data_IF_704309403081
#
_entry.id   IF_704309403081
#
_cell.length_a   1.000
_cell.length_b   1.000
_cell.length_c   1.000
_cell.angle_alpha   90.00
_cell.angle_beta   90.00
_cell.angle_gamma   90.00
#
_symmetry.space_group_name_H-M   'P 1'
#
loop_
_entity.id
_entity.type
_entity.pdbx_description
1 polymer ?
#
# COMPACT_ATOMS: atom_id res chain seq x y z
N UNK A 1 21.28 33.60 -13.68
CA UNK A 1 20.58 32.35 -13.47
C UNK A 1 20.21 32.14 -12.27
N UNK A 2 18.75 31.83 -12.42
CA UNK A 2 17.69 32.81 -10.86
C UNK A 2 17.88 31.46 -10.16
N UNK A 3 18.36 31.43 -9.03
CA UNK A 3 17.72 30.62 -7.81
C UNK A 3 16.53 30.24 -7.81
N UNK A 4 15.53 29.51 -8.11
CA UNK A 4 14.30 28.78 -7.68
C UNK A 4 14.12 29.45 -6.45
N UNK A 5 13.42 30.11 -5.98
CA UNK A 5 13.23 30.07 -4.00
C UNK A 5 12.70 28.67 -3.60
N UNK A 6 13.50 28.16 -3.05
CA UNK A 6 13.10 26.73 -2.19
C UNK A 6 11.99 27.43 -2.00
N UNK A 7 10.81 26.50 -2.35
CA UNK A 7 8.89 26.61 -1.73
C UNK A 7 9.56 26.41 -0.38
N UNK A 8 8.33 27.93 0.17
CA UNK A 8 8.02 28.08 1.33
C UNK A 8 8.14 26.64 2.24
N UNK A 9 9.25 26.78 3.02
CA UNK A 9 9.37 25.32 4.10
C UNK A 9 8.45 25.63 4.62
N UNK A 10 7.39 24.70 4.56
CA UNK A 10 6.63 24.17 5.56
C UNK A 10 7.21 23.68 6.94
N UNK A 11 6.75 24.35 7.80
CA UNK A 11 7.20 24.24 9.16
C UNK A 11 7.10 22.54 9.78
N UNK A 12 5.74 22.31 8.70
CA UNK A 12 4.92 20.57 9.19
C UNK A 12 5.54 19.60 8.31
N UNK A 13 6.00 18.38 8.90
CA UNK A 13 5.94 17.37 7.65
C UNK A 13 5.06 17.23 7.48
N UNK A 14 5.36 16.58 5.72
CA UNK A 14 4.30 16.28 5.07
C UNK A 14 4.97 15.31 3.93
N UNK A 15 3.94 14.65 3.51
CA UNK A 15 3.94 13.73 2.14
C UNK A 15 2.52 13.96 1.28
N UNK A 16 3.30 14.22 -0.39
CA UNK A 16 2.37 14.65 -0.85
C UNK A 16 1.88 13.32 -1.85
N UNK A 17 0.85 12.83 -1.95
CA UNK A 17 -0.02 12.07 -3.31
C UNK A 17 -0.76 12.67 -4.42
N UNK A 18 0.06 12.52 -5.74
CA UNK A 18 -1.22 13.12 -6.52
C UNK A 18 -1.59 11.71 -7.18
N UNK A 19 -3.47 12.38 -7.22
CA UNK A 19 -3.79 10.33 -8.20
C UNK A 19 -4.53 11.64 -9.29
N UNK A 20 -3.97 11.19 -10.71
CA UNK A 20 -4.34 11.38 -11.69
C UNK A 20 -5.01 10.47 -12.38
N UNK A 21 -6.55 10.61 -12.87
CA UNK A 21 -7.07 9.46 -14.01
C UNK A 21 -7.25 9.91 -15.72
N UNK A 22 -6.61 8.99 -16.17
CA UNK A 22 -6.54 8.74 -17.86
C UNK A 22 -7.19 8.16 -18.55
N UNK A 23 -7.54 8.28 -19.53
CA UNK A 23 -7.96 7.81 -21.03
C UNK A 23 -6.74 6.97 -21.85
N UNK A 24 -7.05 5.92 -22.51
CA UNK A 24 -6.58 4.95 -23.02
C UNK A 24 -5.04 5.96 -23.56
N UNK A 25 -5.64 7.17 -24.26
CA UNK A 25 -4.87 8.48 -24.88
C UNK A 25 -4.21 9.14 -23.91
N UNK A 26 -3.97 9.22 -22.81
CA UNK A 26 -3.53 9.73 -21.64
C UNK A 26 -4.10 11.18 -21.00
N UNK A 27 -5.16 11.61 -22.09
CA UNK A 27 -5.68 12.85 -21.83
C UNK A 27 -6.41 12.60 -20.07
N UNK A 28 -7.25 13.67 -19.66
CA UNK A 28 -7.48 13.69 -17.98
C UNK A 28 -8.79 13.61 -18.64
N UNK A 29 -9.94 12.48 -17.84
CA UNK A 29 -10.73 12.53 -18.14
C UNK A 29 -11.86 12.80 -16.78
N UNK A 30 -12.67 14.34 -17.25
CA UNK A 30 -13.62 14.50 -15.78
C UNK A 30 -14.31 13.33 -15.00
N UNK A 31 -14.05 13.49 -13.61
CA UNK A 31 -14.77 12.59 -12.88
C UNK A 31 -16.23 13.20 -12.45
N UNK A 32 -17.15 12.53 -11.94
CA UNK A 32 -18.17 13.39 -11.23
C UNK A 32 -17.82 13.58 -9.90
N UNK A 33 -18.28 14.41 -8.79
CA UNK A 33 -18.15 14.95 -8.35
C UNK A 33 -18.24 13.99 -6.74
N UNK A 34 -19.41 13.00 -6.98
CA UNK A 34 -20.01 11.99 -6.07
C UNK A 34 -19.08 11.16 -5.59
N UNK A 35 -18.69 10.43 -7.16
CA UNK A 35 -17.78 9.27 -6.85
C UNK A 35 -16.32 9.47 -6.23
N UNK A 36 -16.19 11.03 -6.15
CA UNK A 36 -14.94 11.50 -6.13
C UNK A 36 -14.90 11.15 -4.25
N UNK A 37 -16.07 11.72 -3.59
CA UNK A 37 -16.71 11.48 -2.43
C UNK A 37 -15.78 10.30 -1.97
N UNK A 38 -16.76 9.17 -2.51
CA UNK A 38 -16.56 7.82 -1.97
C UNK A 38 -15.16 7.35 -1.99
N UNK A 39 -14.53 7.58 -3.28
CA UNK A 39 -12.95 7.34 -2.94
C UNK A 39 -12.15 8.15 -1.99
N UNK A 40 -12.37 9.59 -1.80
CA UNK A 40 -11.85 9.85 -0.58
C UNK A 40 -13.05 9.28 0.62
N UNK A 41 -13.58 8.74 0.84
CA UNK A 41 -13.64 8.05 2.51
C UNK A 41 -13.52 6.79 2.31
N UNK A 42 -13.15 6.23 1.29
CA UNK A 42 -12.32 5.11 0.85
C UNK A 42 -10.52 5.26 1.74
N UNK A 43 -10.38 6.34 0.89
CA UNK A 43 -8.72 7.15 1.57
C UNK A 43 -8.62 6.95 2.95
N UNK A 44 -9.78 7.82 3.48
CA UNK A 44 -9.54 7.90 4.83
C UNK A 44 -9.62 7.20 5.62
N UNK A 45 -10.77 5.70 5.42
CA UNK A 45 -10.98 4.52 6.31
C UNK A 45 -9.78 3.80 5.88
N UNK A 46 -8.93 3.51 4.81
CA UNK A 46 -7.96 2.77 4.18
C UNK A 46 -6.82 3.32 5.56
N UNK A 47 -6.59 5.03 5.59
CA UNK A 47 -5.80 5.19 5.73
C UNK A 47 -5.75 5.07 7.90
N UNK A 48 -7.16 5.71 8.25
CA UNK A 48 -7.42 5.00 9.50
C UNK A 48 -6.90 3.38 9.68
N UNK A 49 -7.62 2.61 9.28
CA UNK A 49 -6.92 0.79 9.49
C UNK A 49 -5.40 0.58 9.52
N UNK A 50 -4.64 1.46 8.71
CA UNK A 50 -3.58 0.98 8.30
C UNK A 50 -2.46 2.15 9.57
N UNK A 51 -3.45 3.11 10.27
CA UNK A 51 -2.83 3.98 11.08
C UNK A 51 -3.12 3.29 12.24
N UNK A 52 -4.24 2.72 12.40
CA UNK A 52 -4.52 1.64 13.97
C UNK A 52 -3.65 0.91 14.03
N UNK A 53 -3.08 0.39 12.90
CA UNK A 53 -1.67 -0.25 13.31
C UNK A 53 -0.52 0.15 13.54
N UNK A 54 -0.30 1.69 13.58
CA UNK A 54 1.09 2.18 13.49
C UNK A 54 0.97 3.81 14.63
N UNK A 55 -0.85 3.31 15.66
CA UNK A 55 -0.63 3.74 16.74
C UNK A 55 1.05 4.33 17.78
N UNK A 56 1.62 3.04 17.72
CA UNK A 56 2.89 3.47 18.21
C UNK A 56 3.93 4.40 17.85
N UNK A 57 4.25 3.82 16.21
CA UNK A 57 5.05 4.23 15.92
C UNK A 57 5.73 6.42 15.62
N UNK A 58 3.81 6.59 15.94
CA UNK A 58 3.74 8.26 16.13
C UNK A 58 3.21 8.85 16.83
N UNK A 59 3.34 8.42 18.48
CA UNK A 59 3.25 8.82 19.56
C UNK A 59 3.44 10.35 20.07
N UNK A 60 2.98 11.15 19.65
CA UNK A 60 3.46 12.65 20.43
C UNK A 60 2.86 13.82 19.07
N UNK A 61 2.44 12.71 18.17
CA UNK A 61 2.08 13.61 16.84
C UNK A 61 0.45 12.99 16.37
N UNK A 62 -0.22 14.62 16.23
CA UNK A 62 -1.32 14.20 15.75
C UNK A 62 -1.32 13.95 14.02
N UNK A 63 -2.08 13.55 13.04
CA UNK A 63 -1.95 13.65 11.58
C UNK A 63 -3.12 13.63 11.24
N UNK A 64 -3.02 14.59 9.96
CA UNK A 64 -4.21 15.13 9.34
C UNK A 64 -3.68 15.24 7.96
N UNK A 65 -4.98 14.88 7.42
CA UNK A 65 -4.73 14.65 5.82
C UNK A 65 -5.79 15.70 5.34
N UNK A 66 -4.77 16.09 4.19
CA UNK A 66 -5.64 17.49 3.51
C UNK A 66 -5.97 16.71 1.97
N UNK A 67 -7.66 16.86 1.49
CA UNK A 67 -7.48 16.86 0.14
C UNK A 67 -7.60 18.06 -0.70
N UNK A 68 -7.21 18.05 -1.86
CA UNK A 68 -7.37 18.95 -2.77
C UNK A 68 -7.39 18.53 -4.45
N UNK A 69 -8.57 19.09 -4.70
CA UNK A 69 -8.59 18.93 -6.08
C UNK A 69 -7.90 19.99 -7.16
N UNK A 70 -6.62 19.79 -7.38
CA UNK A 70 -5.91 20.39 -8.67
C UNK A 70 -6.52 20.46 -9.78
N UNK A 71 -7.45 19.25 -10.30
CA UNK A 71 -7.93 19.68 -11.72
C UNK A 71 -9.44 18.68 -11.73
N UNK A 72 -9.81 18.78 -13.16
CA UNK A 72 -10.93 17.62 -13.51
C UNK A 72 -10.86 16.62 -13.11
N UNK A 73 -10.07 16.03 -12.54
CA UNK A 73 -9.76 14.46 -12.38
C UNK A 73 -8.43 13.91 -11.89
N UNK A 74 -7.79 15.32 -10.92
CA UNK A 74 -6.41 15.33 -10.24
C UNK A 74 -6.51 15.51 -8.86
N UNK A 75 -6.46 15.12 -8.20
CA UNK A 75 -6.23 14.89 -6.37
C UNK A 75 -5.30 15.20 -5.81
N UNK A 76 -4.56 15.85 -5.19
CA UNK A 76 -3.48 15.67 -3.97
C UNK A 76 -3.94 15.78 -2.79
N UNK A 77 -3.26 14.44 -2.56
CA UNK A 77 -3.70 14.37 -0.84
C UNK A 77 -2.25 14.73 -0.11
N UNK A 78 -2.31 15.31 0.60
CA UNK A 78 -1.34 15.71 1.32
C UNK A 78 -1.94 15.27 3.01
N UNK A 79 -0.60 14.28 3.49
CA UNK A 79 -0.57 13.66 4.86
C UNK A 79 0.42 14.69 5.62
N UNK A 80 -0.07 15.33 6.78
CA UNK A 80 0.88 15.91 7.68
C UNK A 80 0.63 15.49 9.13
N UNK A 81 1.90 15.70 9.86
CA UNK A 81 2.06 15.51 11.49
C UNK A 81 2.34 16.56 11.67
N UNK A 82 1.65 17.08 12.85
CA UNK A 82 1.58 18.57 13.64
C UNK A 82 1.80 17.90 15.06
N UNK A 83 3.18 18.37 15.91
CA UNK A 83 3.35 17.62 17.48
C UNK A 83 2.06 18.26 18.01
N UNK A 84 1.85 17.16 18.98
CA UNK A 84 0.65 17.26 20.01
C UNK A 84 1.17 18.48 21.09
N UNK A 85 2.02 18.59 21.27
CA UNK A 85 2.54 19.62 22.51
C UNK A 85 3.16 20.82 21.51
N UNK A 86 3.43 21.80 21.75
CA UNK A 86 4.54 23.31 21.42
C UNK A 86 5.08 22.99 21.35
N UNK A 87 6.51 21.67 20.90
CA UNK A 87 7.47 21.31 20.93
C UNK A 87 8.33 22.69 20.34
N UNK A 88 9.17 23.60 21.14
CA UNK A 88 9.68 24.63 20.47
C UNK A 88 11.27 24.42 20.40
N UNK A 89 11.36 23.23 19.07
CA UNK A 89 12.32 22.77 18.91
C UNK A 89 13.31 24.05 18.33
N UNK A 90 13.95 24.51 19.25
CA UNK A 90 15.56 25.34 18.33
C UNK A 90 16.78 24.20 17.76
N UNK A 91 17.35 24.78 17.01
CA UNK A 91 18.44 24.32 16.81
C UNK A 91 18.43 22.70 15.89
N UNK A 92 19.57 21.76 15.83
CA UNK A 92 19.66 20.47 15.02
C UNK A 92 18.50 19.56 15.82
N UNK A 93 18.48 19.75 16.84
CA UNK A 93 17.23 18.39 17.37
C UNK A 93 16.18 18.80 16.78
N UNK A 94 15.61 20.33 15.89
CA UNK A 94 14.20 20.52 15.58
C UNK A 94 14.59 19.56 14.17
N UNK A 95 15.14 19.85 13.46
CA UNK A 95 15.92 19.52 12.13
C UNK A 95 15.72 17.77 12.05
N UNK A 96 16.27 17.42 13.17
CA UNK A 96 16.42 16.16 13.46
C UNK A 96 15.36 15.17 13.62
N UNK A 97 13.87 15.61 14.64
CA UNK A 97 12.76 14.97 15.35
C UNK A 97 11.75 15.32 13.21
N UNK A 98 12.37 16.79 12.77
CA UNK A 98 11.37 16.85 11.64
C UNK A 98 11.44 15.96 10.64
N UNK A 99 12.89 15.13 10.28
CA UNK A 99 13.46 14.28 9.32
C UNK A 99 12.73 12.89 9.78
N UNK A 100 13.09 12.55 10.55
CA UNK A 100 12.18 11.30 11.03
C UNK A 100 10.91 11.48 11.38
N UNK A 101 9.99 12.13 11.62
CA UNK A 101 8.67 11.94 11.37
C UNK A 101 8.46 11.71 10.03
N UNK A 102 9.32 12.79 9.14
CA UNK A 102 8.67 12.99 7.12
C UNK A 102 9.38 11.22 6.89
N UNK A 103 10.15 10.96 7.27
CA UNK A 103 10.16 9.34 6.79
C UNK A 103 9.56 8.93 7.87
N UNK A 104 9.04 8.89 8.88
CA UNK A 104 7.68 7.84 8.97
C UNK A 104 6.58 8.10 8.39
N UNK A 105 6.30 9.08 8.36
CA UNK A 105 4.83 9.74 7.20
C UNK A 105 5.03 8.92 6.02
N UNK A 106 6.51 9.37 5.06
CA UNK A 106 7.04 8.17 3.79
C UNK A 106 6.95 6.99 4.05
N UNK A 107 6.89 6.44 5.02
CA UNK A 107 6.95 4.94 5.19
C UNK A 107 5.19 4.35 5.52
N UNK A 108 4.94 4.63 6.02
CA UNK A 108 3.19 5.11 6.08
C UNK A 108 2.68 5.00 4.96
N UNK A 109 3.10 6.58 4.05
CA UNK A 109 2.57 6.48 3.09
C UNK A 109 2.59 5.51 1.74
N UNK A 110 3.84 4.88 1.62
CA UNK A 110 4.26 3.66 0.73
C UNK A 110 3.51 1.91 1.54
N UNK A 111 3.36 2.18 2.88
CA UNK A 111 2.33 1.15 2.80
C UNK A 111 1.09 1.56 2.71
N UNK A 112 0.93 2.42 2.71
CA UNK A 112 -1.21 2.41 2.59
C UNK A 112 -1.02 2.59 0.58
N UNK A 113 0.04 2.82 0.37
CA UNK A 113 -0.50 2.87 -1.37
C UNK A 113 0.22 1.57 -1.89
N UNK A 114 0.93 0.36 -0.94
CA UNK A 114 1.25 -0.85 -1.26
C UNK A 114 0.40 -1.47 -1.40
N UNK A 115 -0.60 -1.60 -0.06
CA UNK A 115 -1.68 -2.34 0.00
C UNK A 115 -2.75 -1.70 -0.51
N UNK A 116 -3.38 -0.83 -1.09
CA UNK A 116 -4.22 0.46 -2.11
C UNK A 116 -3.47 -0.31 -3.42
N UNK A 117 -2.69 -0.54 -3.26
CA UNK A 117 -2.42 -1.17 -4.99
C UNK A 117 -2.18 -2.99 -5.03
N UNK A 118 -2.19 -3.32 -4.24
CA UNK A 118 -2.17 -4.75 -4.48
C UNK A 118 -3.69 -5.37 -4.00
N UNK A 119 -4.71 -4.24 -3.53
CA UNK A 119 -6.12 -4.62 -3.73
C UNK A 119 -6.57 -4.43 -5.08
N UNK A 120 -6.08 -3.03 -6.10
CA UNK A 120 -6.64 -3.30 -6.79
C UNK A 120 -6.29 -3.87 -8.11
N UNK A 121 -4.88 -4.46 -7.25
CA UNK A 121 -4.30 -5.11 -8.59
C UNK A 121 -4.70 -6.41 -9.17
N UNK A 122 -5.56 -7.08 -7.60
CA UNK A 122 -6.31 -8.01 -7.25
C UNK A 122 -7.83 -8.17 -8.15
N UNK A 123 -8.58 -6.80 -7.88
CA UNK A 123 -9.41 -6.67 -8.50
C UNK A 123 -9.26 -6.78 -10.33
N UNK A 124 -7.89 -6.45 -10.89
CA UNK A 124 -8.11 -6.14 -11.95
C UNK A 124 -7.40 -7.53 -12.65
N UNK A 125 -7.35 -8.45 -11.99
CA UNK A 125 -6.33 -9.78 -12.34
C UNK A 125 -7.23 -10.83 -11.68
N UNK A 126 -8.16 -11.49 -12.56
CA UNK A 126 -9.32 -12.69 -11.81
C UNK A 126 -8.27 -13.68 -11.80
N UNK A 127 -7.16 -14.29 -12.34
CA UNK A 127 -6.27 -15.25 -12.77
C UNK A 127 -5.06 -15.30 -11.63
N UNK A 128 -5.09 -14.01 -10.84
CA UNK A 128 -4.03 -13.91 -9.65
C UNK A 128 -3.72 -15.08 -8.39
N UNK A 129 -2.34 -15.27 -8.40
CA UNK A 129 -2.36 -16.59 -7.58
C UNK A 129 -1.67 -16.10 -6.23
N UNK A 130 -1.77 -16.44 -5.34
CA UNK A 130 -1.07 -16.26 -4.12
C UNK A 130 -0.38 -17.21 -3.77
N UNK A 131 0.99 -16.95 -3.02
CA UNK A 131 2.04 -17.69 -2.18
C UNK A 131 2.21 -17.12 -1.00
N UNK A 132 2.27 -17.79 -0.02
CA UNK A 132 3.00 -17.18 1.63
C UNK A 132 3.90 -17.41 1.57
N UNK A 133 5.01 -17.15 2.02
CA UNK A 133 6.18 -16.84 2.19
C UNK A 133 6.52 -16.07 3.63
N UNK A 134 7.69 -16.80 4.43
CA UNK A 134 8.01 -16.20 5.57
C UNK A 134 9.41 -16.37 5.62
N UNK A 135 10.27 -15.18 5.32
CA UNK A 135 11.48 -14.85 6.06
C UNK A 135 11.70 -13.75 6.94
N UNK A 136 13.16 -13.97 7.28
CA UNK A 136 13.68 -13.09 8.16
C UNK A 136 12.78 -11.89 8.66
N UNK A 137 12.43 -11.11 7.96
CA UNK A 137 11.79 -10.05 7.91
C UNK A 137 10.31 -9.77 7.84
N UNK A 138 9.63 -11.38 8.12
CA UNK A 138 8.17 -11.11 8.41
C UNK A 138 7.94 -12.38 7.24
N UNK A 139 6.42 -12.56 7.42
CA UNK A 139 5.35 -13.07 6.75
C UNK A 139 4.73 -12.45 5.56
N UNK A 140 4.45 -12.53 4.63
CA UNK A 140 4.44 -12.26 3.67
C UNK A 140 3.60 -12.80 2.41
N UNK A 141 2.70 -12.20 1.89
CA UNK A 141 2.13 -12.85 0.52
C UNK A 141 2.68 -12.07 -1.24
N UNK A 142 3.24 -13.41 -2.16
CA UNK A 142 3.59 -13.11 -3.22
C UNK A 142 2.66 -13.03 -4.14
N UNK A 143 2.15 -12.29 -4.85
CA UNK A 143 0.96 -12.12 -5.74
C UNK A 143 1.86 -12.66 -7.47
N UNK A 144 0.93 -13.70 -7.97
CA UNK A 144 1.55 -13.91 -8.99
C UNK A 144 0.48 -13.81 -10.12
N UNK A 145 0.99 -13.76 -11.55
CA UNK A 145 0.24 -13.64 -12.63
C UNK A 145 0.92 -14.36 -13.82
N UNK A 146 0.09 -15.58 -13.82
CA UNK A 146 0.96 -16.80 -14.57
C UNK A 146 2.00 -17.30 -14.22
N UNK A 147 3.34 -17.65 -13.82
CA UNK A 147 4.26 -17.91 -12.93
C UNK A 147 5.64 -17.01 -13.16
N UNK A 148 5.00 -15.74 -13.06
CA UNK A 148 5.67 -14.33 -12.65
C UNK A 148 5.05 -14.04 -11.53
N UNK A 149 5.61 -13.78 -10.15
CA UNK A 149 5.82 -12.78 -9.43
C UNK A 149 5.82 -11.57 -9.61
N UNK A 150 4.43 -10.29 -9.33
CA UNK A 150 4.07 -9.29 -9.65
C UNK A 150 4.44 -8.38 -8.53
N UNK A 151 4.21 -8.63 -7.35
CA UNK A 151 3.96 -7.52 -6.04
C UNK A 151 4.36 -8.93 -5.02
N UNK A 152 4.67 -8.14 -3.77
CA UNK A 152 4.60 -8.94 -2.72
C UNK A 152 4.11 -8.01 -1.73
N UNK A 153 3.27 -8.22 -0.53
CA UNK A 153 2.35 -7.29 0.26
C UNK A 153 2.49 -8.47 1.91
N UNK A 154 3.18 -7.62 2.94
CA UNK A 154 3.10 -7.98 4.27
C UNK A 154 1.91 -8.74 4.35
N UNK A 155 1.75 -9.93 5.24
CA UNK A 155 0.86 -10.95 4.98
C UNK A 155 -0.77 -10.42 6.10
N UNK A 156 -0.14 -9.76 7.20
CA UNK A 156 -1.62 -8.80 8.16
C UNK A 156 -1.98 -7.82 7.22
N UNK A 157 -1.31 -7.17 6.01
CA UNK A 157 -2.27 -5.72 5.44
C UNK A 157 -3.35 -6.60 4.66
N UNK A 158 -2.73 -7.66 4.25
CA UNK A 158 -3.48 -8.51 3.23
C UNK A 158 -4.69 -8.80 3.23
N UNK A 159 -4.60 -9.79 4.60
CA UNK A 159 -5.69 -10.37 5.34
C UNK A 159 -6.62 -9.37 5.87
N UNK A 160 -6.00 -8.18 6.40
CA UNK A 160 -7.25 -6.97 6.91
C UNK A 160 -7.72 -6.45 5.83
N UNK A 161 -6.85 -6.33 5.11
CA UNK A 161 -7.96 -5.81 3.30
C UNK A 161 -8.96 -6.91 3.14
N UNK A 162 -8.81 -7.96 2.76
CA UNK A 162 -10.25 -9.18 2.71
C UNK A 162 -10.55 -9.41 3.88
N UNK A 163 -11.08 -9.04 4.93
CA UNK A 163 -11.98 -8.69 5.71
C UNK A 163 -13.03 -7.77 5.19
N UNK A 164 -14.42 -8.05 5.77
CA UNK A 164 -15.38 -7.39 5.30
C UNK A 164 -15.39 -5.54 5.30
N UNK A 165 -14.57 -5.43 6.18
CA UNK A 165 -14.53 -4.00 6.76
C UNK A 165 -13.14 -3.64 5.52
N UNK A 166 -12.45 -4.33 4.82
CA UNK A 166 -11.43 -3.39 4.25
C UNK A 166 -11.73 -3.61 2.74
N UNK A 167 -12.54 -4.78 2.43
CA UNK A 167 -13.70 -4.61 1.08
C UNK A 167 -14.45 -3.82 1.33
N UNK A 168 -15.10 -3.13 2.48
CA UNK A 168 -16.09 -1.73 2.08
C UNK A 168 -14.81 -0.69 1.86
N UNK A 169 -13.63 -0.52 2.43
CA UNK A 169 -12.60 0.24 1.64
C UNK A 169 -12.35 0.10 0.29
N UNK A 170 -11.91 -1.01 0.21
CA UNK A 170 -11.33 -1.14 -1.51
C UNK A 170 -12.50 -0.86 -2.40
N UNK A 171 -13.83 -1.23 -1.93
CA UNK A 171 -14.91 -0.96 -2.92
C UNK A 171 -14.58 0.40 -3.09
N UNK A 172 -14.72 1.52 -1.92
CA UNK A 172 -14.54 3.19 -2.09
C UNK A 172 -13.24 3.56 -3.19
N UNK A 173 -12.17 3.13 -2.76
CA UNK A 173 -10.96 3.11 -3.39
C UNK A 173 -10.84 2.78 -4.86
N UNK A 174 -11.72 1.78 -5.38
CA UNK A 174 -11.76 1.93 -6.91
C UNK A 174 -12.96 2.44 -7.72
N UNK A 175 -13.83 2.88 -6.67
CA UNK A 175 -15.54 4.11 -7.35
C UNK A 175 -14.93 4.56 -8.45
N UNK A 176 -14.01 5.59 -8.25
CA UNK A 176 -13.11 6.18 -9.46
C UNK A 176 -12.60 5.68 -10.90
N UNK A 177 -12.24 4.59 -10.50
CA UNK A 177 -11.39 3.47 -11.29
C UNK A 177 -12.64 2.78 -12.01
N UNK A 178 -13.88 2.59 -11.81
CA UNK A 178 -15.27 1.93 -12.70
C UNK A 178 -15.24 3.08 -14.18
N UNK A 179 -15.11 4.61 -13.86
CA UNK A 179 -16.06 5.07 -14.72
C UNK A 179 -15.73 4.81 -16.35
N UNK A 180 -16.93 4.79 -17.26
CA UNK A 180 -16.36 4.84 -18.91
C UNK A 180 -15.41 5.72 -19.28
N UNK A 181 -14.62 5.13 -19.97
CA UNK A 181 -13.40 5.77 -20.71
C UNK A 181 -12.15 5.73 -19.94
N UNK A 182 -12.35 5.44 -18.61
CA UNK A 182 -11.04 5.26 -18.11
C UNK A 182 -10.01 4.48 -18.14
N UNK A 183 -9.05 4.47 -18.14
CA UNK A 183 -7.95 3.03 -18.95
C UNK A 183 -7.23 2.97 -17.87
N UNK A 184 -6.67 4.17 -17.10
CA UNK A 184 -5.50 4.12 -15.95
C UNK A 184 -5.83 5.45 -14.38
N UNK A 185 -5.03 5.45 -13.58
CA UNK A 185 -4.76 6.13 -12.73
C UNK A 185 -3.59 5.96 -12.71
N UNK A 186 -2.70 7.26 -12.78
CA UNK A 186 -1.38 7.26 -12.41
C UNK A 186 -1.01 7.99 -10.61
N UNK A 187 -0.57 6.95 -9.57
CA UNK A 187 -0.33 7.83 -8.22
C UNK A 187 1.37 8.09 -8.24
N UNK A 188 1.36 9.22 -7.78
CA UNK A 188 2.50 10.17 -8.21
C UNK A 188 3.14 10.58 -6.64
N UNK A 189 3.72 10.00 -5.76
CA UNK A 189 4.16 10.28 -4.24
C UNK A 189 5.06 11.35 -4.57
N UNK A 190 5.52 12.07 -3.87
CA UNK A 190 6.38 13.33 -3.35
C UNK A 190 6.78 13.36 -1.98
N UNK A 191 7.93 13.28 -0.79
CA UNK A 191 8.28 13.47 -0.02
C UNK A 191 9.12 14.93 -0.24
N UNK A 192 8.62 16.10 -0.09
CA UNK A 192 9.61 17.57 0.55
C UNK A 192 11.20 17.22 1.10
N UNK A 193 12.15 17.50 -0.17
CA UNK A 193 13.29 17.42 0.46
C UNK A 193 14.26 16.29 0.07
N UNK A 194 13.42 15.05 -0.46
CA UNK A 194 13.88 14.27 -1.06
C UNK A 194 13.81 14.37 -2.88
N UNK A 195 14.55 14.22 -3.82
CA UNK A 195 14.66 14.12 -5.09
C UNK A 195 13.59 13.29 -5.82
N UNK A 196 13.41 11.70 -4.93
CA UNK A 196 12.73 11.45 -5.74
C UNK A 196 11.08 11.16 -5.94
N UNK A 197 10.85 10.78 -6.93
CA UNK A 197 9.55 11.12 -7.39
C UNK A 197 9.24 9.07 -7.31
N UNK A 198 8.14 8.59 -6.54
CA UNK A 198 7.63 7.18 -6.77
C UNK A 198 6.24 7.48 -7.64
N UNK A 199 6.30 6.64 -8.62
CA UNK A 199 5.09 6.70 -9.70
C UNK A 199 4.97 5.21 -9.70
N UNK A 200 3.37 5.08 -9.31
CA UNK A 200 2.56 3.82 -9.87
C UNK A 200 1.45 4.22 -10.99
N UNK A 201 1.45 3.26 -11.68
CA UNK A 201 0.14 3.16 -12.61
C UNK A 201 -0.94 2.11 -11.88
N UNK A 202 -1.86 2.63 -12.46
CA UNK A 202 -3.09 1.59 -11.86
C UNK A 202 -3.85 1.68 -12.90
N UNK A 203 -3.93 0.43 -13.51
CA UNK A 203 -4.97 -0.24 -14.89
C UNK A 203 -6.17 0.22 -14.25
N UNK A 204 -7.11 0.14 -15.27
CA UNK A 204 -8.99 -0.17 -15.14
C UNK A 204 -9.24 -1.99 -16.18
N UNK A 205 -9.73 -2.31 -15.59
CA UNK A 205 -9.97 -3.48 -16.72
C UNK A 205 -11.77 -3.67 -16.36
N UNK A 206 -11.99 -4.66 -17.35
CA UNK A 206 -13.73 -4.95 -17.15
C UNK A 206 -13.60 -5.83 -15.38
N UNK A 207 -13.03 -6.77 -15.18
CA UNK A 207 -12.85 -7.14 -14.09
C UNK A 207 -12.84 -6.22 -12.93
N UNK A 208 -12.02 -4.95 -12.69
CA UNK A 208 -12.09 -4.25 -11.81
C UNK A 208 -13.37 -3.37 -11.92
N UNK A 209 -13.92 -3.18 -13.27
CA UNK A 209 -15.54 -2.85 -13.02
C UNK A 209 -16.44 -3.12 -12.47
N UNK A 210 -16.45 -4.85 -12.55
CA UNK A 210 -17.14 -5.77 -12.14
C UNK A 210 -16.79 -5.63 -10.87
N UNK A 211 -15.92 -6.09 -10.13
CA UNK A 211 -15.56 -6.04 -8.60
C UNK A 211 -16.26 -4.60 -8.47
N UNK A 212 -16.12 -3.46 -8.92
CA UNK A 212 -16.51 -2.28 -8.03
C UNK A 212 -18.51 -2.12 -8.52
N UNK A 213 -18.70 -3.16 -8.98
CA UNK A 213 -20.21 -3.44 -9.31
C UNK A 213 -20.66 -4.15 -8.52
N UNK A 214 -19.79 -4.57 -7.60
CA UNK A 214 -20.20 -5.52 -6.01
C UNK A 214 -19.93 -7.44 -6.73
N UNK A 215 -19.56 -7.76 -7.91
CA UNK A 215 -18.74 -8.98 -7.71
C UNK A 215 -17.66 -9.40 -6.66
N UNK A 216 -17.44 -10.37 -6.20
CA UNK A 216 -16.24 -10.81 -5.49
C UNK A 216 -15.09 -10.36 -5.80
N UNK A 217 -14.14 -10.48 -4.92
CA UNK A 217 -12.30 -10.43 -5.29
C UNK A 217 -12.46 -12.17 -5.81
N UNK A 218 -11.42 -12.10 -6.84
CA UNK A 218 -10.69 -13.41 -7.13
C UNK A 218 -10.16 -14.13 -5.73
N UNK A 219 -9.56 -13.66 -4.80
CA UNK A 219 -9.04 -14.08 -3.71
C UNK A 219 -9.59 -13.93 -2.50
N UNK A 220 -10.03 -14.52 -1.82
CA UNK A 220 -10.56 -14.63 -0.47
C UNK A 220 -9.66 -15.13 0.59
N UNK A 221 -10.37 -14.61 1.89
CA UNK A 221 -9.83 -14.90 3.00
C UNK A 221 -9.16 -16.41 3.32
N UNK A 222 -10.30 -17.51 2.65
CA UNK A 222 -9.77 -18.62 2.79
C UNK A 222 -8.75 -19.39 1.80
N UNK A 223 -8.76 -18.33 0.83
CA UNK A 223 -7.29 -18.93 -0.14
C UNK A 223 -6.18 -18.67 0.03
N UNK A 224 -5.93 -17.60 1.19
CA UNK A 224 -4.74 -17.18 2.26
C UNK A 224 -4.38 -17.59 3.28
N UNK A 225 -5.18 -18.30 3.79
CA UNK A 225 -5.30 -19.24 5.11
C UNK A 225 -4.45 -20.39 4.14
N UNK A 226 -5.46 -20.94 2.93
CA UNK A 226 -4.90 -22.72 2.38
C UNK A 226 -3.43 -21.89 1.80
N UNK A 227 -3.00 -21.09 1.42
CA UNK A 227 -1.88 -20.53 1.18
C UNK A 227 -0.60 -21.26 2.38
N UNK A 228 -1.06 -20.28 3.52
CA UNK A 228 -0.18 -20.74 4.82
C UNK A 228 -0.07 -21.90 5.11
N UNK A 229 -1.14 -22.86 5.01
CA UNK A 229 -1.25 -24.03 5.14
C UNK A 229 -0.12 -24.94 4.25
N UNK A 230 -0.45 -24.58 3.31
CA UNK A 230 0.44 -25.62 2.22
C UNK A 230 2.12 -24.85 2.44
N UNK A 231 2.66 -23.64 2.28
CA UNK A 231 3.64 -23.21 3.14
C UNK A 231 4.44 -24.02 4.02
N UNK A 232 3.28 -24.44 5.55
CA UNK A 232 3.60 -24.88 6.46
C UNK A 232 3.83 -26.44 6.11
N UNK A 233 3.06 -27.01 5.20
CA UNK A 233 3.14 -28.45 4.98
C UNK A 233 4.79 -29.16 3.99
N UNK A 234 4.77 -27.71 3.61
CA UNK A 234 6.23 -27.57 2.52
C UNK A 234 7.13 -27.74 3.30
N UNK A 235 7.43 -26.82 4.48
CA UNK A 235 8.91 -26.83 5.11
C UNK A 235 8.68 -27.71 6.03
N UNK A 236 7.47 -28.43 6.98
CA UNK A 236 7.67 -29.45 7.54
C UNK A 236 8.34 -30.60 6.47
N UNK A 237 8.01 -31.01 5.53
CA UNK A 237 8.23 -31.94 4.46
C UNK A 237 10.04 -31.89 4.19
N UNK A 238 10.56 -30.44 4.05
CA UNK A 238 11.55 -30.00 3.95
C UNK A 238 12.54 -30.83 5.09
N UNK A 239 12.19 -30.16 6.09
CA UNK A 239 12.65 -30.27 8.02
C UNK A 239 13.03 -31.88 7.80
N UNK A 240 12.02 -32.78 7.70
CA UNK A 240 11.81 -33.77 7.76
C UNK A 240 13.10 -34.97 6.89
N UNK A 241 13.28 -34.02 5.78
CA UNK A 241 14.31 -34.73 4.42
C UNK A 241 16.23 -34.24 4.95
N UNK A 242 16.27 -32.95 5.92
CA UNK A 242 17.46 -32.87 6.49
C UNK A 242 17.94 -33.54 7.73
N UNK A 243 17.10 -34.42 8.36
CA UNK A 243 17.57 -35.23 9.19
C UNK A 243 17.92 -36.42 8.82
N UNK A 244 19.73 -36.57 8.31
CA UNK A 244 20.39 -37.32 8.21
C UNK A 244 20.48 -38.49 9.34
N UNK A 245 20.13 -39.68 9.41
CA UNK A 245 20.59 -40.60 10.43
C UNK A 245 22.33 -40.03 10.50
N UNK A 246 22.52 -39.90 11.46
CA UNK A 246 23.80 -40.22 12.63
C UNK A 246 24.01 -41.32 12.49
N UNK A 247 25.10 -42.37 11.50
CA UNK A 247 24.90 -43.96 11.76
C UNK A 247 26.08 -44.34 12.69
N UNK A 248 25.62 -44.31 14.16
CA UNK A 248 26.73 -44.59 14.89
C UNK A 248 27.15 -46.02 14.64
N UNK A 249 28.15 -46.01 14.39
CA UNK A 249 28.18 -48.28 14.99
C UNK A 249 29.27 -48.61 13.81
N UNK A 250 30.25 -48.39 13.57
CA UNK A 250 31.37 -49.73 13.14
C UNK A 250 32.58 -49.93 14.38
N UNK A 251 32.93 -50.52 14.80
CA UNK A 251 33.55 -51.02 15.56
C UNK A 251 34.41 -51.69 14.96
N UNK A 252 36.04 -51.45 14.39
CA UNK A 252 36.60 -52.56 14.01
C UNK A 252 36.66 -53.84 14.93
N UNK A 253 36.67 -55.07 14.45
CA UNK A 253 36.60 -56.17 15.27
C UNK A 253 37.89 -56.44 14.07
N UNK A 254 39.17 -57.76 14.84
CA UNK A 254 40.10 -58.25 14.39
C UNK A 254 41.80 -57.32 13.46
#
# INVERSE_FOLDING_TARGET
MARTPLAARSRTPHVSVLVAYRDAEGRQLPLPQAQTRESFTGLQLLTQRVLGFAEDSLSGFTQDFTIRQMGPSTFSIEVRAAATHGIRLRGRRAAQEYLTVTAMLHHLTDVIMGVSVAGVYLANHPDVRVRYVEDDFGPYYELFNGDRAVMAVEASSLEGLLTPEGMGVLCALVANLKQPGLAYATITQHTPGLKYVRRTQVATTDALRAFAAGQPLPVTTQDLAEARERARAGAASSSAQDQVPTAEGEAPTA
#
